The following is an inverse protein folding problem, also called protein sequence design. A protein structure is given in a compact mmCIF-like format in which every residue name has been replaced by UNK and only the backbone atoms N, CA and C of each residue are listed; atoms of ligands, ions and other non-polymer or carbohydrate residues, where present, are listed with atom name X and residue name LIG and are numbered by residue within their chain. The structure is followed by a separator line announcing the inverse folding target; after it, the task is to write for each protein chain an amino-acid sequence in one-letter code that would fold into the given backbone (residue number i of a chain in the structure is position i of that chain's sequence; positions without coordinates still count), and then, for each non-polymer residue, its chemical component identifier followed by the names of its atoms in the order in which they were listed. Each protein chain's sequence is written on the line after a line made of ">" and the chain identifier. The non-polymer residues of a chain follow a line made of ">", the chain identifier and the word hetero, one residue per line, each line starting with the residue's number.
data_IF_442443586744
#
_entry.id   IF_442443586744
#
_cell.length_a   1.000
_cell.length_b   1.000
_cell.length_c   1.000
_cell.angle_alpha   90.00
_cell.angle_beta   90.00
_cell.angle_gamma   90.00
#
_symmetry.space_group_name_H-M   'P 1'
#
loop_
_entity.id
_entity.type
_entity.pdbx_description
1 polymer ?
#
# COMPACT_ATOMS: atom_id res chain seq x y z
N UNK A 1 -11.01 -31.64 -20.26
CA UNK A 1 -12.10 -30.73 -19.24
C UNK A 1 -11.56 -30.82 -17.65
N UNK A 2 -10.61 -31.99 -17.20
CA UNK A 2 -9.81 -31.95 -16.18
C UNK A 2 -8.64 -30.97 -15.60
N UNK A 3 -8.09 -30.53 -17.08
CA UNK A 3 -6.46 -29.91 -16.94
C UNK A 3 -6.84 -27.89 -16.26
N UNK A 4 -8.32 -27.90 -17.16
CA UNK A 4 -8.74 -26.55 -16.89
C UNK A 4 -8.85 -26.15 -15.13
N UNK A 5 -9.48 -27.35 -14.47
CA UNK A 5 -10.04 -26.93 -13.16
C UNK A 5 -8.83 -26.64 -12.14
N UNK A 6 -7.50 -27.74 -12.49
CA UNK A 6 -6.38 -27.62 -12.03
C UNK A 6 -5.39 -26.23 -12.27
N UNK A 7 -5.65 -25.37 -12.95
CA UNK A 7 -4.99 -24.22 -13.26
C UNK A 7 -5.78 -22.89 -12.76
N UNK A 8 -6.87 -23.20 -12.52
CA UNK A 8 -7.63 -22.40 -11.97
C UNK A 8 -7.68 -22.02 -10.56
N UNK A 9 -7.27 -23.28 -9.61
CA UNK A 9 -7.03 -23.48 -8.30
C UNK A 9 -5.52 -23.35 -8.08
N UNK A 10 -4.94 -23.45 -8.90
CA UNK A 10 -3.31 -22.65 -8.87
C UNK A 10 -3.25 -21.18 -8.40
N UNK A 11 -3.58 -20.67 -9.57
CA UNK A 11 -3.56 -18.96 -10.13
C UNK A 11 -4.65 -18.75 -8.69
N UNK A 12 -5.63 -18.73 -7.95
CA UNK A 12 -6.41 -18.44 -7.12
C UNK A 12 -5.28 -18.25 -5.88
N UNK A 13 -4.50 -19.47 -5.34
CA UNK A 13 -3.94 -19.65 -4.29
C UNK A 13 -2.64 -19.01 -4.77
N UNK A 14 -1.96 -18.15 -6.12
CA UNK A 14 -1.05 -17.36 -5.65
C UNK A 14 -1.95 -15.84 -5.46
N UNK A 15 -3.39 -15.75 -6.02
CA UNK A 15 -3.59 -14.18 -5.36
C UNK A 15 -3.80 -14.29 -4.09
N UNK A 16 -4.03 -14.76 -3.45
CA UNK A 16 -4.30 -15.03 -1.78
C UNK A 16 -3.25 -14.92 -0.93
N UNK A 17 -2.09 -15.24 -1.71
CA UNK A 17 -0.91 -15.03 -1.01
C UNK A 17 0.06 -13.44 -1.00
N UNK A 18 -0.64 -13.06 -1.81
CA UNK A 18 -0.17 -12.06 -2.94
C UNK A 18 -0.65 -10.72 -2.07
N UNK A 19 -2.35 -10.84 -1.87
CA UNK A 19 -3.11 -9.58 -1.26
C UNK A 19 -3.00 -9.82 0.32
N UNK A 20 -2.36 -10.65 1.31
CA UNK A 20 -1.74 -10.48 2.16
C UNK A 20 -1.21 -9.32 2.36
N UNK A 21 0.12 -9.73 1.55
CA UNK A 21 1.67 -8.80 1.86
C UNK A 21 1.32 -7.50 1.08
N UNK A 22 0.65 -7.33 0.17
CA UNK A 22 -0.13 -5.91 -0.48
C UNK A 22 -1.01 -4.98 0.47
N UNK A 23 -1.85 -5.79 1.27
CA UNK A 23 -2.98 -5.09 2.22
C UNK A 23 -2.36 -4.55 2.84
N UNK A 24 -1.25 -5.29 4.11
CA UNK A 24 -0.15 -4.91 4.76
C UNK A 24 0.81 -3.72 4.61
N UNK A 25 1.21 -3.88 3.61
CA UNK A 25 1.82 -2.52 3.08
C UNK A 25 1.67 -1.93 2.54
N UNK A 26 -0.13 -1.87 1.95
CA UNK A 26 -0.62 -0.43 2.00
C UNK A 26 -1.05 0.21 3.30
N UNK A 27 -1.21 -0.73 4.44
CA UNK A 27 -2.07 -0.19 5.60
C UNK A 27 -0.85 0.66 6.44
N UNK A 28 0.45 0.11 6.18
CA UNK A 28 1.87 0.61 6.56
C UNK A 28 2.58 1.72 6.08
N UNK A 29 1.71 2.39 4.63
CA UNK A 29 2.59 3.09 3.89
C UNK A 29 1.30 4.17 4.22
N UNK A 30 0.04 4.33 3.82
CA UNK A 30 -1.46 5.20 3.97
C UNK A 30 -1.24 5.69 5.73
N UNK A 31 -0.77 4.72 6.35
CA UNK A 31 -0.84 5.28 8.31
C UNK A 31 0.10 5.90 8.18
N UNK A 32 1.66 5.82 7.48
CA UNK A 32 2.97 7.05 7.35
C UNK A 32 2.16 8.33 7.02
N UNK A 33 1.83 7.80 5.90
CA UNK A 33 0.72 9.03 5.05
C UNK A 33 0.31 10.28 5.90
N UNK A 34 -0.93 9.44 6.89
CA UNK A 34 -1.83 10.38 7.63
C UNK A 34 -0.87 10.63 9.00
N UNK A 35 0.21 10.12 9.31
CA UNK A 35 0.71 10.93 10.52
C UNK A 35 2.01 12.14 9.24
N UNK A 36 1.98 11.60 8.69
CA UNK A 36 3.08 12.77 8.02
C UNK A 36 2.06 13.92 7.45
N UNK A 37 0.54 13.96 6.94
CA UNK A 37 0.22 14.76 6.55
C UNK A 37 -0.70 15.78 8.40
N UNK A 38 -0.75 15.04 8.66
CA UNK A 38 -1.17 15.57 10.32
C UNK A 38 0.15 16.54 11.09
N UNK A 39 0.97 15.91 11.04
CA UNK A 39 2.41 16.70 10.98
C UNK A 39 2.44 17.73 10.31
N UNK A 40 2.38 17.93 9.32
CA UNK A 40 2.57 19.27 8.28
C UNK A 40 4.04 18.55 7.63
N UNK A 41 4.47 17.37 7.41
CA UNK A 41 5.35 17.47 6.62
C UNK A 41 5.16 17.67 5.13
N UNK A 42 6.70 18.20 4.69
CA UNK A 42 6.90 17.96 3.41
C UNK A 42 6.58 16.73 2.51
N UNK A 43 5.65 16.70 2.08
CA UNK A 43 4.96 15.49 1.19
C UNK A 43 5.91 14.86 0.00
N UNK A 44 6.89 16.05 -0.37
CA UNK A 44 7.46 15.88 -1.94
C UNK A 44 8.35 14.97 -1.59
N UNK A 45 8.79 14.35 -0.79
CA UNK A 45 9.93 13.38 -0.20
C UNK A 45 9.16 12.31 0.18
N UNK A 46 7.91 11.99 0.44
CA UNK A 46 7.19 11.30 1.47
C UNK A 46 7.40 9.61 0.54
N UNK A 47 7.31 9.20 -0.47
CA UNK A 47 7.96 8.27 -1.67
C UNK A 47 9.26 7.83 -1.00
N UNK A 48 9.75 8.83 -1.14
CA UNK A 48 11.68 8.26 -1.18
C UNK A 48 11.71 8.00 0.45
N UNK A 49 11.16 8.57 1.30
CA UNK A 49 11.45 8.92 3.02
C UNK A 49 10.68 7.28 3.33
N UNK A 50 9.82 7.32 3.55
CA UNK A 50 8.61 5.73 3.67
C UNK A 50 9.23 4.36 3.02
N UNK A 51 9.48 4.93 1.68
CA UNK A 51 10.30 3.38 1.14
C UNK A 51 11.19 2.83 1.82
N UNK A 52 12.39 4.30 1.91
CA UNK A 52 13.54 3.65 2.18
C UNK A 52 13.69 3.28 3.52
N UNK A 53 13.54 3.72 4.37
CA UNK A 53 13.17 2.88 5.64
C UNK A 53 12.72 1.26 5.58
N UNK A 54 12.18 0.95 4.57
CA UNK A 54 11.64 -0.21 4.35
C UNK A 54 13.22 -0.96 3.61
N UNK A 55 14.01 -0.38 3.19
CA UNK A 55 15.39 -0.84 2.71
C UNK A 55 15.90 -1.59 3.58
N UNK A 56 16.15 -0.38 5.37
CA UNK A 56 16.94 -0.86 5.89
C UNK A 56 16.32 -2.41 6.74
N UNK A 57 15.03 -2.24 6.89
CA UNK A 57 14.19 -3.37 7.57
C UNK A 57 14.46 -5.07 7.00
N UNK A 58 14.87 -5.71 5.94
CA UNK A 58 15.09 -6.26 5.59
C UNK A 58 13.75 -6.55 4.64
N UNK A 59 13.47 -5.68 3.52
CA UNK A 59 12.61 -5.14 2.47
C UNK A 59 12.97 -6.35 1.54
N UNK A 60 12.25 -7.57 0.76
CA UNK A 60 12.85 -7.41 -0.41
C UNK A 60 12.61 -6.17 -1.16
N UNK A 61 13.56 -6.36 -2.59
CA UNK A 61 13.56 -5.61 -3.87
C UNK A 61 11.83 -5.17 -4.28
N UNK A 62 11.05 -6.29 -4.25
CA UNK A 62 9.89 -6.49 -4.46
C UNK A 62 8.60 -5.80 -4.14
N UNK A 63 9.31 -6.07 -2.49
CA UNK A 63 7.87 -5.15 -1.28
C UNK A 63 8.59 -3.37 -1.47
N UNK A 64 9.81 -3.17 -1.74
CA UNK A 64 10.49 -2.02 -1.90
C UNK A 64 9.54 -0.82 -2.90
N UNK A 65 9.78 -1.26 -4.04
CA UNK A 65 8.64 -1.46 -5.32
C UNK A 65 7.17 -1.40 -5.22
N UNK A 66 6.86 -2.22 -4.61
CA UNK A 66 5.46 -2.11 -3.92
C UNK A 66 5.22 -1.00 -3.05
N UNK A 67 5.48 -0.56 -1.83
CA UNK A 67 5.63 0.73 -1.36
C UNK A 67 5.68 1.91 -2.01
N UNK A 68 6.88 2.35 -2.88
CA UNK A 68 7.21 3.28 -3.78
C UNK A 68 5.92 3.73 -4.60
N UNK A 69 5.21 2.55 -5.31
CA UNK A 69 4.04 2.44 -6.14
C UNK A 69 2.47 2.81 -5.25
N UNK A 70 2.29 2.26 -3.76
CA UNK A 70 1.52 2.57 -3.21
C UNK A 70 1.76 4.30 -2.55
N UNK A 71 2.82 4.85 -2.20
CA UNK A 71 3.12 5.94 -1.70
C UNK A 71 3.58 7.25 -2.70
N UNK A 72 3.39 6.76 -4.04
CA UNK A 72 2.92 7.50 -5.51
C UNK A 72 1.50 7.77 -5.97
N UNK A 73 0.82 6.72 -5.50
CA UNK A 73 -0.87 6.94 -5.61
C UNK A 73 -1.20 7.37 -4.79
N UNK A 74 -0.70 7.79 -3.49
CA UNK A 74 -1.23 8.71 -2.40
C UNK A 74 -0.92 10.10 -2.60
N UNK A 75 0.60 10.42 -2.97
CA UNK A 75 1.11 11.56 -3.39
C UNK A 75 0.59 11.98 -4.70
N UNK A 76 0.33 11.38 -5.60
CA UNK A 76 -1.02 11.97 -6.63
C UNK A 76 -2.40 12.14 -6.84
N UNK A 77 -2.79 11.84 -5.64
CA UNK A 77 -4.24 11.69 -5.47
C UNK A 77 -4.63 12.58 -3.90
N UNK A 78 -5.28 14.12 -4.12
CA UNK A 78 -5.26 14.68 -3.60
C UNK A 78 -6.97 14.12 -2.74
N UNK A 79 -7.40 13.65 -3.26
CA UNK A 79 -8.73 13.27 -2.32
C UNK A 79 -8.42 11.99 -1.17
N UNK A 80 -7.48 11.36 -2.10
CA UNK A 80 -7.20 10.17 -0.87
C UNK A 80 -6.32 10.92 0.57
N UNK A 81 -5.76 12.09 0.28
CA UNK A 81 -4.75 12.87 0.84
C UNK A 81 -5.91 13.51 1.83
N UNK A 82 -6.95 14.20 1.19
CA UNK A 82 -7.82 15.00 2.00
C UNK A 82 -8.69 13.81 3.45
N UNK A 83 -8.97 12.59 2.88
CA UNK A 83 -9.19 11.65 3.66
C UNK A 83 -8.26 11.11 4.67
N UNK A 84 -6.89 11.27 4.22
CA UNK A 84 -5.96 10.53 4.92
C UNK A 84 -5.69 11.57 6.30
N UNK A 85 -6.10 12.93 5.93
CA UNK A 85 -6.18 13.97 6.72
C UNK A 85 -6.78 14.11 8.00
N UNK A 86 -7.83 13.23 7.75
CA UNK A 86 -8.92 13.14 8.80
C UNK A 86 -8.99 12.29 9.58
N UNK A 87 -9.15 12.69 10.90
CA UNK A 87 -8.84 11.25 12.00
C UNK A 87 -9.77 10.46 11.92
N UNK A 88 -9.39 9.38 12.46
CA UNK A 88 -10.20 7.43 12.32
C UNK A 88 -9.78 6.57 12.26
N UNK A 89 -8.08 6.30 11.37
CA UNK A 89 -7.73 5.03 10.84
C UNK A 89 -8.21 5.22 9.22
N UNK A 90 -8.52 6.15 8.79
CA UNK A 90 -8.97 6.29 7.18
C UNK A 90 -8.12 5.76 6.47
N UNK A 91 -6.75 5.25 6.97
CA UNK A 91 -5.92 4.29 5.88
C UNK A 91 -6.33 3.18 5.43
N UNK A 92 -7.26 2.41 6.36
CA UNK A 92 -8.16 1.09 6.24
C UNK A 92 -8.84 1.53 5.00
N UNK A 93 -9.53 2.38 5.01
CA UNK A 93 -10.83 2.46 4.13
C UNK A 93 -10.27 2.90 2.59
N UNK A 94 -8.64 3.68 2.71
CA UNK A 94 -8.08 4.32 1.79
C UNK A 94 -6.97 2.46 0.87
N UNK A 95 -7.28 1.96 1.78
CA UNK A 95 -6.24 0.77 1.46
C UNK A 95 -7.66 -0.53 0.61
N UNK A 96 -8.86 -0.62 1.21
CA UNK A 96 -10.01 -1.13 0.59
C UNK A 96 -10.42 -0.84 -0.67
N UNK A 97 -10.91 0.74 -0.51
CA UNK A 97 -11.76 1.28 -1.22
C UNK A 97 -11.03 1.94 -2.34
N UNK A 98 -10.03 2.87 -2.44
CA UNK A 98 -9.21 3.39 -2.94
C UNK A 98 -8.59 3.40 -4.03
N UNK A 99 -7.72 2.71 -3.08
CA UNK A 99 -6.24 1.43 -3.80
C UNK A 99 -6.26 0.55 -4.29
N UNK A 100 -7.02 -0.50 -3.44
CA UNK A 100 -7.65 -2.01 -3.88
C UNK A 100 -6.81 -2.67 -3.35
N UNK A 101 -5.83 -2.73 -2.24
CA UNK A 101 -4.26 -3.45 -2.00
C UNK A 101 -5.61 -4.37 -0.91
N UNK A 102 -6.69 -3.80 -0.16
CA UNK A 102 -7.28 -4.58 0.79
C UNK A 102 -8.32 -4.36 -0.05
#
# INVERSE_FOLDING_TARGET
>A
MTAIIAILTTIYFFIELVHGDHCSSCKTVAQGAEFALESGEDFSNFVTSQCRHHELLYYTYQQINHCKEIAAKIVANEGIQNKLRQPGSNYIEVCTHDLGYC
#
